data_IF_982296028982
#
_entry.id   IF_982296028982
#
_cell.length_a   1.000
_cell.length_b   1.000
_cell.length_c   1.000
_cell.angle_alpha   90.00
_cell.angle_beta   90.00
_cell.angle_gamma   90.00
#
_symmetry.space_group_name_H-M   'P 1'
#
loop_
_entity.id
_entity.type
_entity.pdbx_description
1 polymer ?
#
# COMPACT_ATOMS: atom_id res chain seq x y z
N UNK A 1 34.38 -21.92 -14.57
CA UNK A 1 33.10 -21.20 -14.58
C UNK A 1 31.63 -21.81 -14.27
N UNK A 2 31.75 -23.26 -14.73
CA UNK A 2 30.50 -23.78 -14.40
C UNK A 2 29.81 -24.44 -13.09
N UNK A 3 30.80 -24.43 -12.22
CA UNK A 3 30.35 -25.35 -10.76
C UNK A 3 30.06 -23.83 -10.11
N UNK A 4 30.06 -22.45 -10.46
CA UNK A 4 29.60 -21.28 -9.75
C UNK A 4 28.46 -20.79 -10.46
N UNK A 5 27.81 -21.62 -11.54
CA UNK A 5 26.56 -21.63 -12.08
C UNK A 5 25.63 -22.48 -11.33
N UNK A 6 26.33 -23.86 -11.23
CA UNK A 6 25.04 -24.90 -10.64
C UNK A 6 24.72 -24.68 -9.28
N UNK A 7 25.72 -23.58 -8.50
CA UNK A 7 25.47 -23.21 -7.05
C UNK A 7 24.24 -22.39 -7.33
N UNK A 8 24.07 -21.23 -7.51
CA UNK A 8 23.38 -20.10 -7.74
C UNK A 8 22.12 -20.74 -8.34
N UNK A 9 22.02 -21.89 -8.85
CA UNK A 9 20.94 -22.29 -9.29
C UNK A 9 20.10 -23.59 -7.93
N UNK A 10 20.99 -23.48 -7.46
CA UNK A 10 20.54 -24.52 -6.30
C UNK A 10 19.56 -23.47 -5.32
N UNK A 11 20.34 -22.72 -4.99
CA UNK A 11 20.44 -21.65 -4.16
C UNK A 11 18.81 -20.87 -4.47
N UNK A 12 18.59 -20.17 -5.32
CA UNK A 12 17.14 -19.75 -6.11
C UNK A 12 16.17 -21.05 -5.92
N UNK A 13 16.77 -22.67 -6.06
CA UNK A 13 15.24 -24.01 -5.76
C UNK A 13 15.66 -23.62 -4.31
N UNK A 14 16.22 -23.71 -3.92
CA UNK A 14 15.80 -23.72 -2.13
C UNK A 14 15.33 -22.62 -1.85
N UNK A 15 16.08 -21.44 -1.85
CA UNK A 15 14.61 -19.88 -2.07
C UNK A 15 13.32 -20.48 -2.57
N UNK A 16 13.35 -20.62 -4.11
CA UNK A 16 11.75 -20.91 -4.32
C UNK A 16 10.67 -21.95 -3.27
N UNK A 17 11.59 -23.37 -2.84
CA UNK A 17 11.44 -23.93 -1.93
C UNK A 17 10.96 -23.50 -0.45
N UNK A 18 11.63 -22.58 0.13
CA UNK A 18 11.10 -21.96 0.90
C UNK A 18 10.18 -21.24 0.93
N UNK A 19 9.89 -20.35 -0.25
CA UNK A 19 8.00 -19.77 -0.14
C UNK A 19 7.20 -20.60 -0.41
N UNK A 20 7.92 -21.74 -1.37
CA UNK A 20 6.66 -22.77 -1.11
C UNK A 20 6.26 -23.25 0.24
N UNK A 21 6.93 -23.66 0.70
CA UNK A 21 7.00 -24.35 1.90
C UNK A 21 6.19 -23.25 2.73
N UNK A 22 6.84 -22.17 3.09
CA UNK A 22 6.01 -21.19 3.43
C UNK A 22 4.59 -20.67 3.43
N UNK A 23 4.13 -21.34 2.01
CA UNK A 23 2.90 -21.18 1.87
C UNK A 23 1.93 -22.61 2.82
N UNK A 24 2.43 -23.40 3.02
CA UNK A 24 2.02 -24.06 4.03
C UNK A 24 1.72 -24.22 5.21
N UNK A 25 2.09 -23.29 6.10
CA UNK A 25 2.19 -23.57 7.58
C UNK A 25 1.17 -22.74 8.42
N UNK A 26 -0.18 -22.68 7.56
CA UNK A 26 -1.23 -22.22 7.70
C UNK A 26 -2.43 -23.17 7.26
N UNK A 27 -2.11 -24.22 6.97
CA UNK A 27 -2.89 -25.34 6.01
C UNK A 27 -3.62 -26.05 7.18
N UNK A 28 -5.18 -25.63 8.20
CA UNK A 28 -5.80 -26.81 9.05
C UNK A 28 -6.24 -27.57 8.02
N UNK A 29 -5.98 -29.23 8.34
CA UNK A 29 -6.47 -30.14 7.45
C UNK A 29 -8.01 -30.37 7.91
N UNK A 30 -8.77 -30.25 6.96
CA UNK A 30 -10.37 -30.79 7.00
C UNK A 30 -10.46 -32.47 6.26
N UNK A 31 -10.66 -33.28 7.44
CA UNK A 31 -10.96 -34.42 6.64
C UNK A 31 -12.46 -34.30 5.67
N UNK A 32 -12.21 -34.99 4.58
CA UNK A 32 -13.80 -35.18 3.81
C UNK A 32 -13.62 -34.45 1.99
N UNK A 33 -13.27 -33.71 1.88
CA UNK A 33 -13.56 -33.41 1.05
C UNK A 33 -12.23 -33.60 -0.55
N UNK A 34 -12.41 -34.67 -1.12
CA UNK A 34 -11.95 -35.10 -2.38
C UNK A 34 -11.70 -34.28 -3.82
N UNK A 35 -10.73 -33.26 -3.49
CA UNK A 35 -10.15 -32.39 -4.50
C UNK A 35 -10.01 -30.97 -4.05
N UNK A 36 -8.65 -30.72 -3.75
CA UNK A 36 -8.39 -30.06 -2.88
C UNK A 36 -8.84 -28.24 -3.90
N UNK A 37 -9.61 -27.65 -2.86
CA UNK A 37 -10.19 -26.38 -3.24
C UNK A 37 -9.12 -25.66 -2.45
N UNK A 38 -8.35 -24.93 -3.39
CA UNK A 38 -7.50 -23.74 -2.94
C UNK A 38 -7.98 -23.34 -2.13
N UNK A 39 -8.48 -22.59 -0.63
CA UNK A 39 -9.05 -21.65 -0.10
C UNK A 39 -8.82 -20.45 -0.94
N UNK A 40 -9.77 -20.04 -1.05
CA UNK A 40 -10.03 -18.15 -1.71
C UNK A 40 -9.22 -17.50 -1.14
N UNK A 41 -7.92 -17.25 -1.17
CA UNK A 41 -7.61 -16.04 0.17
C UNK A 41 -8.30 -14.56 -0.45
N UNK A 42 -9.28 -14.26 0.76
CA UNK A 42 -9.38 -12.88 0.66
C UNK A 42 -8.40 -11.65 0.43
N UNK A 43 -8.88 -11.24 -0.51
CA UNK A 43 -7.82 -10.06 -0.87
C UNK A 43 -7.29 -9.19 0.22
N UNK A 44 -6.12 -8.80 0.61
CA UNK A 44 -6.07 -8.04 1.73
C UNK A 44 -6.23 -6.69 1.31
N UNK A 45 -6.31 -5.26 1.52
CA UNK A 45 -6.52 -4.17 1.67
C UNK A 45 -5.63 -3.02 2.15
N UNK A 46 -5.55 -1.87 1.55
CA UNK A 46 -4.90 -0.92 2.16
C UNK A 46 -5.30 0.52 1.18
N UNK A 47 -6.04 1.56 2.26
CA UNK A 47 -6.27 2.69 2.50
C UNK A 47 -5.21 3.53 2.75
N UNK A 48 -4.67 4.39 1.21
CA UNK A 48 -3.70 5.73 1.24
C UNK A 48 -4.56 6.69 2.13
N UNK A 49 -3.99 7.15 2.52
CA UNK A 49 -4.87 9.01 3.61
C UNK A 49 -4.09 9.87 3.52
N UNK A 50 -4.35 10.98 2.64
CA UNK A 50 -3.72 12.29 3.55
C UNK A 50 -5.33 13.68 3.33
N UNK A 51 -4.97 14.35 3.42
CA UNK A 51 -5.53 15.69 3.54
C UNK A 51 -6.40 15.81 2.87
N UNK A 52 -6.10 16.02 1.98
CA UNK A 52 -6.85 16.67 0.53
C UNK A 52 -6.71 15.15 -0.28
N UNK A 53 -6.31 14.37 -0.55
CA UNK A 53 -6.04 13.05 -1.77
C UNK A 53 -6.23 13.71 -2.88
N UNK A 54 -5.36 14.81 -3.17
CA UNK A 54 -5.04 15.28 -4.43
C UNK A 54 -3.34 15.03 -4.58
N UNK A 55 -2.30 15.04 -3.72
CA UNK A 55 -1.15 15.17 -3.68
C UNK A 55 -0.51 13.50 -3.52
N UNK A 56 -0.63 13.14 -1.73
CA UNK A 56 0.41 12.35 -1.00
C UNK A 56 -0.33 10.99 -1.51
N UNK A 57 -1.21 10.56 -0.64
CA UNK A 57 -2.23 9.11 -1.03
C UNK A 57 -2.76 8.85 -2.40
N UNK A 58 -2.82 9.67 -3.72
CA UNK A 58 -2.91 9.45 -5.01
C UNK A 58 -1.68 8.83 -5.28
N UNK A 59 -0.46 9.22 -5.13
CA UNK A 59 0.84 9.04 -5.55
C UNK A 59 1.33 8.12 -4.77
N UNK A 60 0.78 7.47 -3.19
CA UNK A 60 1.51 6.12 -2.87
C UNK A 60 0.06 5.12 -2.99
N UNK A 61 -0.96 5.15 -3.89
CA UNK A 61 -1.78 3.99 -3.92
C UNK A 61 -1.40 4.27 -5.27
N UNK A 62 -1.12 4.86 -6.67
CA UNK A 62 -0.41 4.50 -7.88
C UNK A 62 1.23 4.06 -7.67
N UNK A 63 1.51 3.70 -6.84
CA UNK A 63 3.23 3.15 -6.48
C UNK A 63 2.65 2.22 -6.16
N UNK A 64 1.80 2.04 -4.98
CA UNK A 64 1.50 0.19 -4.49
C UNK A 64 1.13 -0.32 -5.44
N UNK A 65 0.15 0.24 -6.45
CA UNK A 65 -0.55 -0.36 -7.24
C UNK A 65 0.55 -0.87 -8.67
N UNK A 66 1.36 -0.33 -8.84
CA UNK A 66 2.40 -0.81 -9.80
C UNK A 66 2.86 -1.88 -8.97
N UNK A 67 3.89 -2.18 -7.79
CA UNK A 67 4.67 -2.79 -7.32
C UNK A 67 3.84 -3.99 -7.22
N UNK A 68 2.51 -4.17 -6.64
CA UNK A 68 1.25 -5.21 -6.84
C UNK A 68 1.70 -5.93 -7.89
N UNK A 69 1.75 -5.06 -9.38
CA UNK A 69 1.03 -5.64 -9.97
C UNK A 69 2.59 -6.21 -11.06
N UNK A 70 3.86 -5.74 -10.55
CA UNK A 70 4.79 -6.15 -11.29
C UNK A 70 5.30 -7.90 -10.15
N UNK A 71 4.98 -7.60 -8.92
CA UNK A 71 4.80 -8.88 -8.47
C UNK A 71 4.04 -9.79 -8.47
N UNK A 72 3.15 -9.40 -9.39
CA UNK A 72 1.97 -10.16 -9.87
C UNK A 72 0.70 -11.07 -8.62
N UNK A 73 0.20 -9.82 -8.23
CA UNK A 73 -0.40 -9.97 -6.70
C UNK A 73 -1.31 -8.94 -6.45
N UNK A 74 -1.58 -8.42 -7.82
CA UNK A 74 -2.87 -7.57 -8.46
C UNK A 74 -4.21 -8.08 -7.73
N UNK A 75 -4.14 -9.41 -7.57
CA UNK A 75 -5.51 -10.02 -7.59
C UNK A 75 -5.85 -10.47 -5.89
N UNK A 76 -4.81 -10.15 -5.47
CA UNK A 76 -4.64 -10.31 -4.00
C UNK A 76 -4.76 -9.26 -3.20
N UNK A 77 -4.79 -7.73 -3.74
CA UNK A 77 -4.99 -6.84 -2.69
C UNK A 77 -6.11 -5.57 -3.49
N UNK A 78 -6.87 -5.17 -2.71
CA UNK A 78 -7.67 -3.99 -2.72
C UNK A 78 -6.93 -2.79 -2.16
N UNK A 79 -7.11 -1.84 -3.16
CA UNK A 79 -6.15 -1.04 -2.82
C UNK A 79 -7.01 0.46 -3.81
N UNK A 80 -6.62 1.51 -2.52
CA UNK A 80 -7.82 3.07 -3.16
C UNK A 80 -7.08 4.04 -2.27
N UNK A 81 -7.43 4.88 -2.27
CA UNK A 81 -6.70 6.42 -1.55
C UNK A 81 -8.05 6.83 -0.89
N UNK A 82 -7.90 7.86 -0.05
CA UNK A 82 -9.08 8.52 0.07
C UNK A 82 -8.29 9.83 0.96
N UNK A 83 -9.49 11.20 1.92
CA UNK A 83 -9.13 12.31 2.48
C UNK A 83 -10.01 12.75 3.66
N UNK A 84 -8.81 12.75 4.18
CA UNK A 84 -9.73 13.15 5.71
C UNK A 84 -10.53 14.42 5.80
N UNK A 85 -10.54 15.43 4.47
CA UNK A 85 -11.31 16.48 4.81
C UNK A 85 -12.45 16.48 3.79
N UNK A 86 -12.89 17.27 3.61
CA UNK A 86 -14.04 17.73 2.15
C UNK A 86 -13.39 18.34 1.22
N UNK A 87 -12.15 19.28 0.82
CA UNK A 87 -11.94 20.47 0.16
C UNK A 87 -11.77 19.97 -1.03
N UNK A 88 -11.03 18.38 -1.50
CA UNK A 88 -11.15 18.27 -3.16
C UNK A 88 -11.95 17.43 -3.54
N UNK A 89 -12.99 17.36 -3.07
CA UNK A 89 -13.79 15.92 -3.60
C UNK A 89 -14.27 16.38 -5.08
N UNK A 90 -14.00 15.18 -5.85
CA UNK A 90 -14.32 15.24 -7.59
C UNK A 90 -13.01 16.02 -7.90
N UNK A 91 -11.92 16.07 -7.26
CA UNK A 91 -10.91 16.77 -8.50
C UNK A 91 -9.91 15.53 -8.34
N UNK A 92 -9.27 16.43 -9.57
CA UNK A 92 -8.12 15.14 -9.98
C UNK A 92 -6.80 15.13 -9.42
N UNK A 93 -5.79 14.64 -9.19
CA UNK A 93 -4.69 14.50 -8.35
C UNK A 93 -3.76 15.89 -9.16
N UNK A 94 -3.38 16.86 -8.33
CA UNK A 94 -2.45 17.65 -8.44
C UNK A 94 -1.95 16.99 -9.50
N UNK A 95 -1.67 18.86 -10.27
CA UNK A 95 -0.84 18.75 -11.53
C UNK A 95 0.69 18.20 -11.82
N UNK A 96 1.78 18.53 -10.14
CA UNK A 96 2.54 18.54 -10.17
C UNK A 96 3.20 17.20 -9.81
N UNK A 97 2.31 16.56 -8.94
CA UNK A 97 2.03 15.28 -8.68
C UNK A 97 1.95 14.42 -10.07
N UNK A 98 0.67 14.85 -10.58
CA UNK A 98 1.37 14.31 -12.48
C UNK A 98 1.98 14.25 -12.73
N UNK A 99 2.72 15.16 -12.94
CA UNK A 99 4.00 15.68 -13.49
C UNK A 99 5.19 14.35 -12.73
N UNK A 100 4.95 14.37 -11.81
CA UNK A 100 6.36 13.48 -11.06
C UNK A 100 5.90 11.43 -11.31
N UNK A 101 4.82 11.63 -11.31
CA UNK A 101 3.98 10.24 -11.72
C UNK A 101 4.66 9.73 -13.04
N UNK A 102 4.04 11.02 -14.10
CA UNK A 102 4.80 10.80 -15.71
C UNK A 102 5.80 10.74 -15.45
N UNK A 103 6.79 11.03 -14.91
CA UNK A 103 8.13 10.90 -15.11
C UNK A 103 8.99 9.36 -14.66
N UNK A 104 8.33 9.48 -13.71
CA UNK A 104 8.70 7.75 -13.40
C UNK A 104 8.08 6.58 -14.10
N UNK A 105 7.40 7.05 -15.23
CA UNK A 105 6.30 5.96 -15.73
C UNK A 105 5.10 5.14 -14.91
N UNK A 106 4.50 5.86 -14.32
CA UNK A 106 3.50 5.55 -13.29
C UNK A 106 2.27 6.13 -13.73
N UNK A 107 1.05 5.52 -14.51
CA UNK A 107 -0.03 6.04 -14.68
C UNK A 107 -0.74 6.24 -13.01
N UNK A 108 -0.97 7.56 -13.08
CA UNK A 108 -1.91 8.01 -12.23
C UNK A 108 -3.68 8.50 -12.52
N UNK A 109 -4.96 7.67 -12.33
CA UNK A 109 -5.58 8.19 -11.97
C UNK A 109 -6.45 8.35 -11.19
N UNK A 110 -7.61 8.87 -10.27
CA UNK A 110 -8.23 8.96 -9.37
C UNK A 110 -8.72 10.16 -9.09
N UNK A 111 -10.23 10.18 -8.45
CA UNK A 111 -10.80 10.99 -8.04
C UNK A 111 -10.82 11.17 -6.64
N UNK A 112 -10.95 12.80 -6.17
CA UNK A 112 -10.41 13.04 -4.59
C UNK A 112 -12.03 12.64 -4.11
N UNK A 113 -11.75 11.53 -3.09
CA UNK A 113 -13.37 11.12 -2.03
C UNK A 113 -12.20 11.14 -0.61
N UNK A 114 -13.67 11.33 -0.04
CA UNK A 114 -13.24 11.19 1.56
C UNK A 114 -13.33 10.06 2.04
N UNK A 115 -12.93 10.00 3.05
CA UNK A 115 -12.69 8.30 4.02
C UNK A 115 -14.49 8.48 4.49
N UNK A 116 -14.53 7.37 4.40
CA UNK A 116 -16.00 6.77 4.64
C UNK A 116 -16.31 5.67 6.22
N UNK A 117 -17.09 5.88 6.92
CA UNK A 117 -17.60 5.03 8.08
C UNK A 117 -16.82 3.73 7.65
N UNK A 118 -17.59 2.94 6.45
CA UNK A 118 -17.47 1.72 6.07
C UNK A 118 -16.06 1.51 5.42
N UNK A 119 -14.98 2.15 4.85
CA UNK A 119 -13.25 2.20 5.21
C UNK A 119 -12.58 1.80 6.20
N UNK A 120 -13.05 2.51 7.21
CA UNK A 120 -13.02 1.92 8.80
C UNK A 120 -13.05 0.40 8.45
N UNK A 121 -14.32 -0.02 8.51
CA UNK A 121 -14.62 -1.33 8.29
C UNK A 121 -14.28 -2.47 7.55
N UNK A 122 -14.00 -1.85 5.95
CA UNK A 122 -13.35 -2.78 5.38
C UNK A 122 -12.02 -3.10 4.89
N UNK A 123 -11.01 -1.83 5.49
CA UNK A 123 -9.89 -2.34 4.93
C UNK A 123 -9.05 -2.81 6.23
N UNK A 124 -8.06 -3.02 5.74
CA UNK A 124 -7.31 -3.91 6.70
C UNK A 124 -6.34 -3.09 7.23
N UNK A 125 -6.15 -2.25 6.26
CA UNK A 125 -4.42 -0.99 6.53
C UNK A 125 -4.74 0.61 6.07
N UNK A 126 -5.32 1.60 6.70
CA UNK A 126 -5.20 2.86 6.58
C UNK A 126 -3.66 3.85 7.13
N UNK A 127 -3.43 3.52 6.12
CA UNK A 127 -1.84 4.17 6.09
C UNK A 127 -1.59 5.62 5.13
N UNK A 128 -1.76 6.54 6.61
CA UNK A 128 -1.68 8.05 6.75
C UNK A 128 -0.30 8.81 6.62
N UNK A 129 0.18 10.01 5.90
CA UNK A 129 0.63 10.42 5.53
C UNK A 129 1.55 11.28 6.74
N UNK A 130 1.25 11.91 7.52
CA UNK A 130 1.74 12.52 8.53
C UNK A 130 0.74 12.70 9.97
N UNK A 131 1.50 13.15 11.11
CA UNK A 131 0.90 13.13 12.75
C UNK A 131 -0.93 13.93 12.55
N UNK A 132 -1.11 14.85 11.69
CA UNK A 132 -2.35 15.25 11.64
C UNK A 132 -3.63 14.29 11.03
N UNK A 133 -2.93 13.68 9.74
CA UNK A 133 -4.00 12.72 9.52
C UNK A 133 -3.90 11.71 10.62
N UNK A 134 -3.11 11.13 10.77
CA UNK A 134 -3.14 10.00 11.76
C UNK A 134 -4.19 10.36 13.15
N UNK A 135 -3.99 11.82 13.93
CA UNK A 135 -4.73 11.83 15.38
C UNK A 135 -6.59 12.11 14.66
N UNK A 136 -6.82 12.77 13.35
CA UNK A 136 -7.88 12.82 12.59
C UNK A 136 -9.03 11.32 12.59
N UNK A 137 -8.07 10.33 12.08
CA UNK A 137 -8.57 8.88 11.39
C UNK A 137 -8.85 8.36 12.72
N UNK A 138 -7.85 8.58 13.69
CA UNK A 138 -8.03 7.82 14.89
C UNK A 138 -9.56 8.74 16.03
N UNK A 139 -9.58 10.09 15.85
CA UNK A 139 -10.70 10.47 16.03
C UNK A 139 -11.81 10.32 15.98
N UNK A 140 -12.00 9.94 13.87
CA UNK A 140 -12.82 9.55 13.51
C UNK A 140 -12.97 8.13 13.87
N UNK A 141 -11.83 6.93 13.98
CA UNK A 141 -12.25 5.84 14.32
C UNK A 141 -13.08 4.87 15.57
N UNK A 142 -12.83 6.12 16.43
CA UNK A 142 -13.15 6.16 17.69
C UNK A 142 -15.12 6.24 18.08
N UNK A 143 -15.52 6.74 17.14
CA UNK A 143 -16.99 6.81 16.90
C UNK A 143 -17.32 5.61 16.28
N UNK A 144 -17.10 4.64 15.78
CA UNK A 144 -17.14 3.82 15.03
C UNK A 144 -17.02 2.25 15.69
N UNK A 145 -18.01 1.14 16.24
CA UNK A 145 -18.04 0.40 16.91
C UNK A 145 -17.63 -0.54 17.01
N UNK A 146 -17.39 -1.06 15.57
CA UNK A 146 -16.41 -2.44 14.87
C UNK A 146 -15.67 -1.93 13.40
N UNK A 147 -14.95 -1.04 14.03
CA UNK A 147 -13.74 -1.02 13.25
C UNK A 147 -12.28 -1.92 12.60
N UNK A 148 -11.72 -2.34 11.79
CA UNK A 148 -10.72 -3.71 11.60
C UNK A 148 -9.47 -2.97 11.18
N UNK A 149 -9.84 -1.74 10.35
CA UNK A 149 -8.72 -1.07 10.24
C UNK A 149 -7.61 -0.92 11.15
N UNK A 150 -5.95 -1.22 10.48
CA UNK A 150 -4.68 -0.53 11.63
C UNK A 150 -4.80 0.14 11.02
N UNK A 151 -4.58 1.65 11.77
CA UNK A 151 -4.21 2.86 11.32
C UNK A 151 -2.57 3.20 11.81
N UNK A 152 -1.86 3.30 10.91
CA UNK A 152 -0.64 3.65 10.91
C UNK A 152 0.19 4.72 10.13
N UNK A 153 0.97 5.50 10.17
CA UNK A 153 2.05 6.30 9.44
C UNK A 153 2.59 5.28 8.33
N UNK A 154 2.55 5.90 7.19
CA UNK A 154 3.29 5.18 6.04
C UNK A 154 4.62 5.40 5.79
N UNK A 155 4.85 6.16 6.63
CA UNK A 155 6.67 6.40 7.03
C UNK A 155 7.15 5.48 7.96
N UNK A 156 6.06 5.29 8.82
CA UNK A 156 6.70 3.95 9.70
C UNK A 156 7.55 2.53 9.24
N UNK A 157 7.01 2.37 7.61
CA UNK A 157 7.55 1.60 6.70
C UNK A 157 9.01 1.68 6.29
N UNK A 158 9.10 3.30 5.98
CA UNK A 158 10.71 3.59 5.28
C UNK A 158 11.86 3.40 6.34
N UNK A 159 12.76 2.22 5.40
CA UNK A 159 14.22 1.70 5.45
C UNK A 159 15.23 2.83 6.12
N UNK A 160 14.37 4.17 5.62
CA UNK A 160 15.37 5.27 6.02
C UNK A 160 15.14 6.37 7.17
N UNK A 161 14.05 5.65 7.81
CA UNK A 161 13.54 6.07 8.91
C UNK A 161 13.09 7.81 9.11
N UNK A 162 12.45 8.03 7.42
CA UNK A 162 11.90 9.69 7.41
C UNK A 162 10.04 9.12 7.48
N UNK A 163 9.75 9.28 9.13
CA UNK A 163 8.67 8.98 9.46
C UNK A 163 7.53 9.97 8.82
N UNK A 164 7.64 11.50 8.23
CA UNK A 164 6.35 12.02 7.96
C UNK A 164 6.96 12.06 6.24
N UNK A 165 5.85 12.39 5.79
CA UNK A 165 5.84 12.64 4.39
C UNK A 165 5.14 13.69 4.11
N UNK A 166 5.74 14.82 4.18
CA UNK A 166 5.49 16.24 4.33
C UNK A 166 4.48 16.70 2.99
N UNK A 167 3.81 17.51 3.10
CA UNK A 167 2.68 17.82 2.74
C UNK A 167 3.28 19.12 1.72
N UNK A 168 3.80 18.60 -0.05
CA UNK A 168 4.27 19.10 -1.19
C UNK A 168 3.36 20.33 -1.22
N UNK A 169 2.15 20.60 -1.29
CA UNK A 169 1.11 21.39 -1.88
C UNK A 169 1.28 22.76 -2.15
N UNK A 170 2.16 23.40 -1.04
CA UNK A 170 2.87 24.66 -1.19
C UNK A 170 4.11 24.88 -1.47
N UNK A 171 4.68 23.67 -1.66
CA UNK A 171 6.25 23.47 -2.22
C UNK A 171 6.53 23.70 -3.79
N UNK A 172 7.36 22.60 -4.52
CA UNK A 172 8.02 22.87 -5.48
C UNK A 172 7.94 21.23 -6.63
N UNK A 173 8.50 21.28 -7.24
CA UNK A 173 8.04 19.94 -8.39
C UNK A 173 9.45 18.84 -7.26
N UNK A 174 10.68 19.63 -6.77
CA UNK A 174 11.64 18.34 -5.65
C UNK A 174 10.76 18.20 -4.95
N UNK A 175 9.53 18.46 -4.30
CA UNK A 175 8.75 17.66 -3.37
C UNK A 175 8.29 16.82 -3.18
N UNK A 176 7.55 17.05 -4.49
CA UNK A 176 6.30 15.97 -4.87
C UNK A 176 7.40 14.47 -5.27
N UNK A 177 8.68 14.81 -6.24
CA UNK A 177 9.35 13.67 -6.46
C UNK A 177 9.96 12.98 -4.74
N UNK A 178 10.20 14.47 -3.77
CA UNK A 178 10.58 13.58 -2.10
C UNK A 178 9.54 12.70 -1.89
N UNK A 179 8.35 13.09 -2.20
CA UNK A 179 6.63 12.36 -1.47
C UNK A 179 7.21 10.97 -2.48
N UNK A 180 7.36 11.05 -3.86
CA UNK A 180 7.01 10.07 -4.46
C UNK A 180 8.60 9.43 -4.15
N UNK A 181 10.04 9.35 -4.09
CA UNK A 181 10.53 8.77 -3.38
C UNK A 181 10.46 7.96 -2.31
N UNK A 182 9.92 8.92 -0.76
CA UNK A 182 9.33 7.95 0.02
C UNK A 182 8.42 7.10 0.10
N UNK A 183 7.21 7.36 -0.94
CA UNK A 183 6.51 6.49 -0.95
C UNK A 183 6.90 5.10 -1.65
N UNK A 184 7.31 5.37 -2.56
CA UNK A 184 8.03 3.95 -2.97
C UNK A 184 9.04 3.47 -1.97
N UNK A 185 9.77 4.28 -0.95
CA UNK A 185 10.58 2.91 0.20
C UNK A 185 9.27 2.22 0.79
N UNK A 186 8.33 3.18 1.44
CA UNK A 186 7.42 2.52 2.10
C UNK A 186 6.28 1.40 1.77
N UNK A 187 6.17 1.57 0.32
CA UNK A 187 4.95 0.78 0.20
C UNK A 187 5.81 -0.53 -0.18
N UNK A 188 7.12 -0.27 -0.29
CA UNK A 188 7.79 -1.93 -0.91
C UNK A 188 8.04 -2.78 0.38
N UNK A 189 8.61 -1.71 1.55
CA UNK A 189 8.70 -2.51 2.78
C UNK A 189 7.21 -2.88 3.34
N UNK A 190 6.49 -2.37 3.18
CA UNK A 190 5.02 -2.60 3.77
C UNK A 190 4.61 -3.67 2.80
N UNK A 191 4.62 -3.77 1.40
CA UNK A 191 3.96 -5.03 1.07
C UNK A 191 5.05 -5.96 1.41
N UNK A 192 6.35 -6.19 1.45
CA UNK A 192 7.04 -7.30 2.38
C UNK A 192 6.95 -7.94 3.26
N UNK A 193 6.50 -7.03 4.53
CA UNK A 193 5.98 -7.52 6.00
C UNK A 193 4.58 -7.57 6.24
N UNK A 194 3.57 -7.13 4.97
CA UNK A 194 2.10 -7.29 4.94
C UNK A 194 2.22 -8.62 4.03
N UNK A 195 2.51 -8.91 3.19
CA UNK A 195 2.30 -10.34 2.66
C UNK A 195 2.85 -11.50 3.47
#
# INVERSE_FOLDING_TARGET
MKEKKQYKKKEKAIERNKIQINMYRGAQWVPGCARGKIAEQVPKSVLFMCLGNICRSPIAEAVFRKLVTEQKLSDHWRKESAATSTYEIGNPPDYLGHSSMKKNGIPMNHTARQVTKEDFATFDYILCTDESNLRDLNRKSNQIKNYKAKIELLGSYDPQNQLIIEDPYYGNESDFETVYQQCVRCCRAFLEKAH
#
